data_IF_386398239317
#
_entry.id   IF_386398239317
#
_cell.length_a   1.000
_cell.length_b   1.000
_cell.length_c   1.000
_cell.angle_alpha   90.00
_cell.angle_beta   90.00
_cell.angle_gamma   90.00
#
_symmetry.space_group_name_H-M   'P 1'
#
loop_
_entity.id
_entity.type
_entity.pdbx_description
1 polymer ?
#
# COMPACT_ATOMS: atom_id res chain seq x y z
N UNK A 1 16.09 42.16 18.53
CA UNK A 1 14.40 41.67 18.89
C UNK A 1 13.70 40.85 17.79
N UNK A 2 14.48 40.45 16.75
CA UNK A 2 14.68 39.57 15.71
C UNK A 2 15.03 38.18 15.94
N UNK A 3 15.75 37.83 16.69
CA UNK A 3 16.20 36.30 16.89
C UNK A 3 15.87 35.56 17.79
N UNK A 4 14.93 36.14 18.55
CA UNK A 4 14.41 35.26 19.73
C UNK A 4 13.46 34.89 18.82
N UNK A 5 12.70 34.89 17.83
CA UNK A 5 11.60 34.23 16.98
C UNK A 5 11.45 33.43 16.19
N UNK A 6 12.97 32.93 16.12
CA UNK A 6 13.82 32.46 15.02
C UNK A 6 13.82 30.63 15.65
N UNK A 7 13.95 31.11 16.86
CA UNK A 7 14.96 30.23 17.93
C UNK A 7 13.17 28.84 18.68
N UNK A 8 12.44 29.86 18.71
CA UNK A 8 11.22 29.43 18.90
C UNK A 8 10.52 28.57 18.49
N UNK A 9 10.83 28.14 16.82
CA UNK A 9 10.11 27.53 15.52
C UNK A 9 11.08 26.44 15.41
N UNK A 10 12.10 26.44 15.72
CA UNK A 10 12.65 24.99 15.59
C UNK A 10 12.50 23.99 16.20
N UNK A 11 12.24 24.46 17.78
CA UNK A 11 12.07 23.55 18.58
C UNK A 11 11.17 22.84 18.89
N UNK A 12 10.07 22.87 18.22
CA UNK A 12 8.55 22.96 18.05
C UNK A 12 7.57 21.38 17.90
N UNK A 13 8.65 20.63 16.83
CA UNK A 13 8.13 20.13 15.31
C UNK A 13 9.24 18.15 15.39
N UNK A 14 9.71 18.24 16.74
CA UNK A 14 10.59 16.92 16.51
C UNK A 14 9.74 16.17 17.70
N UNK A 15 8.89 16.79 18.45
CA UNK A 15 7.89 15.58 18.98
C UNK A 15 6.88 15.03 18.26
N UNK A 16 6.96 14.60 17.19
CA UNK A 16 6.61 13.50 16.61
C UNK A 16 6.99 12.08 17.70
N UNK A 17 6.38 11.71 18.86
CA UNK A 17 6.56 10.69 19.96
C UNK A 17 7.09 9.57 19.27
N UNK A 18 8.71 9.37 18.68
CA UNK A 18 9.22 8.28 18.64
C UNK A 18 8.95 7.19 19.73
N UNK A 19 7.99 6.14 19.23
CA UNK A 19 8.17 5.36 19.99
C UNK A 19 9.07 4.07 19.78
N UNK A 20 9.50 4.29 21.54
CA UNK A 20 10.83 3.10 21.03
C UNK A 20 10.92 1.67 20.75
N UNK A 21 9.51 1.47 20.71
CA UNK A 21 8.97 0.35 20.49
C UNK A 21 8.54 0.38 18.23
N UNK A 22 8.63 1.23 17.70
CA UNK A 22 8.67 1.38 16.11
C UNK A 22 9.96 1.60 15.56
N UNK A 23 11.04 2.41 15.88
CA UNK A 23 12.26 2.28 15.72
C UNK A 23 13.26 0.67 16.12
N UNK A 24 12.42 0.27 17.49
CA UNK A 24 13.21 -1.42 17.55
C UNK A 24 12.52 -2.52 16.03
N UNK A 25 10.99 -2.19 15.66
CA UNK A 25 10.54 -3.14 14.92
C UNK A 25 10.63 -2.74 13.76
N UNK A 26 11.11 -1.45 12.95
CA UNK A 26 12.13 -1.07 12.14
C UNK A 26 13.06 -1.43 11.81
N UNK A 27 14.17 -1.30 13.16
CA UNK A 27 15.67 -1.63 12.82
C UNK A 27 15.66 -3.27 13.32
N UNK A 28 14.61 -4.23 13.58
CA UNK A 28 14.46 -5.65 13.53
C UNK A 28 13.80 -6.35 12.00
N UNK A 29 13.54 -5.13 11.97
CA UNK A 29 12.86 -5.52 10.37
C UNK A 29 14.21 -5.50 9.39
N UNK A 30 14.87 -4.09 9.41
CA UNK A 30 16.03 -4.10 8.74
C UNK A 30 17.43 -4.86 9.18
N UNK A 31 17.13 -5.40 10.44
CA UNK A 31 18.45 -6.47 11.35
C UNK A 31 17.81 -7.93 10.85
N UNK A 32 16.79 -8.15 10.23
CA UNK A 32 16.65 -9.48 9.58
C UNK A 32 17.11 -9.13 8.09
N UNK A 33 18.37 -8.79 7.53
CA UNK A 33 19.21 -8.70 6.40
C UNK A 33 19.92 -10.41 6.91
N UNK A 34 19.44 -11.06 7.00
CA UNK A 34 19.64 -12.79 6.34
C UNK A 34 18.46 -12.04 5.04
N UNK A 35 18.63 -12.56 3.61
CA UNK A 35 17.30 -12.77 2.81
C UNK A 35 16.88 -14.01 3.56
N UNK A 36 15.62 -14.18 3.54
CA UNK A 36 15.29 -15.51 4.08
C UNK A 36 15.79 -16.25 3.03
N UNK A 37 16.07 -17.60 3.09
CA UNK A 37 16.66 -18.29 2.09
C UNK A 37 15.69 -18.44 1.50
N UNK A 38 15.75 -18.14 0.09
CA UNK A 38 15.19 -18.37 -0.80
C UNK A 38 14.65 -20.00 -0.86
N UNK A 39 13.71 -19.98 -0.10
CA UNK A 39 12.07 -20.96 -0.28
C UNK A 39 11.47 -20.48 -1.82
N UNK A 40 12.26 -20.82 -3.13
CA UNK A 40 11.53 -20.41 -3.97
C UNK A 40 10.00 -20.25 -3.97
N UNK A 41 9.61 -18.84 -3.25
CA UNK A 41 8.14 -18.12 -3.67
C UNK A 41 8.08 -18.66 -4.69
N UNK A 42 7.40 -20.07 -5.55
CA UNK A 42 6.98 -20.04 -6.52
C UNK A 42 5.99 -18.93 -6.93
N UNK A 43 6.88 -17.51 -7.64
CA UNK A 43 5.65 -16.50 -8.18
C UNK A 43 4.99 -17.32 -9.25
N UNK A 44 3.73 -17.69 -8.65
CA UNK A 44 2.49 -18.90 -9.59
C UNK A 44 3.08 -17.99 -10.96
N UNK A 45 3.79 -18.30 -11.85
CA UNK A 45 4.32 -18.30 -13.18
C UNK A 45 4.34 -16.92 -13.64
N UNK A 46 5.01 -16.64 -14.54
CA UNK A 46 5.42 -15.32 -15.28
C UNK A 46 4.59 -14.71 -15.30
N UNK A 47 3.38 -15.31 -15.73
CA UNK A 47 1.98 -14.73 -15.41
C UNK A 47 1.47 -13.75 -14.73
N UNK A 48 1.59 -14.25 -13.49
CA UNK A 48 1.46 -13.28 -12.04
C UNK A 48 2.51 -12.26 -11.99
N UNK A 49 3.67 -12.38 -12.55
CA UNK A 49 4.49 -11.44 -12.46
C UNK A 49 3.96 -10.13 -13.41
N UNK A 50 4.01 -10.58 -14.75
CA UNK A 50 3.52 -9.38 -15.27
C UNK A 50 1.86 -9.37 -15.81
N UNK A 51 1.15 -10.13 -15.03
CA UNK A 51 -0.15 -9.90 -15.17
C UNK A 51 -1.42 -8.56 -14.35
N UNK A 52 -0.57 -8.09 -13.42
CA UNK A 52 -0.90 -6.52 -13.12
C UNK A 52 -0.46 -5.66 -14.22
N UNK A 53 0.81 -5.37 -15.04
CA UNK A 53 0.97 -4.55 -16.09
C UNK A 53 0.05 -5.35 -17.03
N UNK A 54 -0.86 -6.39 -17.43
CA UNK A 54 -1.35 -6.94 -18.49
C UNK A 54 -2.86 -6.16 -18.04
N UNK A 55 -2.93 -5.71 -17.00
CA UNK A 55 -4.26 -5.25 -16.36
C UNK A 55 -4.86 -3.94 -17.45
N UNK A 56 -4.24 -3.28 -17.60
CA UNK A 56 -4.20 -2.16 -18.68
C UNK A 56 -3.77 -2.16 -20.00
N UNK A 57 -2.88 -3.04 -20.27
CA UNK A 57 -2.58 -2.94 -21.81
C UNK A 57 -3.55 -3.21 -22.83
N UNK A 58 -3.22 -2.75 -23.56
CA UNK A 58 -4.34 -2.94 -24.94
C UNK A 58 -3.79 -4.38 -25.48
N UNK A 59 -2.57 -4.93 -25.29
CA UNK A 59 -2.14 -6.26 -25.72
C UNK A 59 -1.07 -7.27 -24.52
N UNK A 60 -0.78 -8.47 -24.77
CA UNK A 60 0.03 -8.73 -23.67
C UNK A 60 1.42 -7.78 -23.61
N UNK A 61 1.19 -7.43 -22.38
CA UNK A 61 2.60 -6.31 -21.67
C UNK A 61 3.88 -6.95 -22.27
N UNK A 62 4.41 -6.35 -23.35
CA UNK A 62 5.89 -6.58 -23.97
C UNK A 62 6.84 -5.56 -23.17
N UNK A 63 8.00 -6.29 -22.11
CA UNK A 63 8.91 -5.75 -21.45
C UNK A 63 9.83 -5.14 -22.57
N UNK A 64 10.09 -5.10 -23.78
CA UNK A 64 11.07 -4.34 -24.15
C UNK A 64 10.48 -3.12 -24.80
N UNK A 65 9.34 -2.67 -24.84
CA UNK A 65 8.22 -1.53 -25.38
C UNK A 65 7.92 -0.54 -23.71
N UNK A 66 8.15 0.51 -23.73
CA UNK A 66 7.46 1.40 -23.00
C UNK A 66 6.26 1.17 -22.50
N UNK A 67 6.09 1.18 -21.18
CA UNK A 67 4.52 0.97 -20.91
C UNK A 67 3.73 1.96 -21.10
N UNK A 68 3.57 3.44 -21.73
CA UNK A 68 2.80 3.68 -21.84
C UNK A 68 2.24 4.01 -23.63
N UNK A 69 2.77 3.23 -24.09
CA UNK A 69 3.04 2.80 -25.35
C UNK A 69 1.49 1.49 -25.20
N UNK A 70 1.70 0.99 -24.74
CA UNK A 70 1.20 -0.07 -24.19
C UNK A 70 -0.71 -0.23 -23.65
N UNK A 71 -0.58 1.20 -23.05
CA UNK A 71 -1.82 1.27 -22.61
C UNK A 71 -2.87 1.40 -22.80
N UNK A 72 -3.98 0.59 -22.33
CA UNK A 72 -5.56 1.06 -22.95
C UNK A 72 -5.77 1.88 -23.32
N UNK A 73 -6.14 3.07 -24.40
CA UNK A 73 -6.80 4.22 -24.02
C UNK A 73 -7.47 4.67 -23.30
N UNK A 74 -8.65 3.21 -22.61
CA UNK A 74 -9.62 4.22 -21.70
C UNK A 74 -9.30 4.57 -20.54
N UNK A 75 -7.89 3.66 -20.45
CA UNK A 75 -7.03 3.29 -18.96
C UNK A 75 -6.79 4.64 -18.94
N UNK A 76 -5.94 4.87 -19.73
CA UNK A 76 -5.21 6.28 -20.24
C UNK A 76 -6.08 7.22 -20.02
N UNK A 77 -6.72 7.73 -20.90
CA UNK A 77 -7.30 8.62 -20.23
C UNK A 77 -8.07 8.70 -18.92
N UNK A 78 -8.53 7.71 -18.63
CA UNK A 78 -8.75 7.79 -16.66
C UNK A 78 -7.67 8.33 -16.00
N UNK A 79 -6.22 7.44 -15.90
CA UNK A 79 -5.22 7.89 -15.68
C UNK A 79 -4.61 9.62 -15.70
N UNK A 80 -4.92 10.19 -16.92
CA UNK A 80 -5.10 11.82 -17.20
C UNK A 80 -5.68 12.50 -16.51
N UNK A 81 -6.60 12.04 -16.28
CA UNK A 81 -7.77 12.69 -14.92
C UNK A 81 -8.04 12.44 -13.92
N UNK A 82 -7.16 11.09 -13.50
CA UNK A 82 -7.09 11.38 -11.76
C UNK A 82 -5.17 12.10 -11.50
N UNK A 83 -4.15 12.29 -12.79
CA UNK A 83 -3.25 13.17 -12.56
C UNK A 83 -3.65 14.27 -12.25
N UNK A 84 -4.62 14.88 -13.06
CA UNK A 84 -4.55 16.23 -13.06
C UNK A 84 -5.27 16.79 -11.82
N UNK A 85 -5.97 15.53 -11.30
CA UNK A 85 -6.30 16.11 -9.86
C UNK A 85 -5.60 16.13 -8.74
N UNK A 86 -4.83 15.05 -8.95
CA UNK A 86 -4.11 14.55 -7.61
C UNK A 86 -2.27 15.16 -7.89
N UNK A 87 -1.81 14.99 -9.02
CA UNK A 87 -0.65 15.38 -9.05
C UNK A 87 0.18 16.13 -7.95
N UNK A 88 -0.26 17.30 -7.48
CA UNK A 88 0.32 17.96 -6.52
C UNK A 88 0.29 17.23 -5.06
N UNK A 89 -0.56 16.29 -4.75
CA UNK A 89 -0.52 15.18 -4.05
C UNK A 89 0.41 14.38 -3.87
N UNK A 90 0.92 14.20 -5.34
CA UNK A 90 1.56 12.46 -5.55
C UNK A 90 2.80 13.19 -5.58
N UNK A 91 3.34 14.46 -6.03
CA UNK A 91 4.56 15.12 -6.15
C UNK A 91 5.21 14.99 -4.32
N UNK A 92 4.41 15.91 -4.09
CA UNK A 92 4.91 15.72 -2.08
C UNK A 92 4.81 15.10 -1.44
N UNK A 93 3.91 13.24 -1.62
CA UNK A 93 4.12 11.98 -1.13
C UNK A 93 5.49 11.47 -1.92
N UNK A 94 6.15 11.76 -2.62
CA UNK A 94 7.23 11.06 -3.62
C UNK A 94 8.47 11.63 -2.74
N UNK A 95 8.26 12.95 -2.26
CA UNK A 95 9.33 13.10 -0.93
C UNK A 95 8.84 12.36 0.25
N UNK A 96 8.10 12.64 1.41
CA UNK A 96 8.33 11.60 2.75
C UNK A 96 7.65 9.87 2.66
N UNK A 97 7.27 9.83 1.43
CA UNK A 97 6.15 8.53 1.30
C UNK A 97 7.29 7.22 0.94
N UNK A 98 8.19 7.51 0.71
CA UNK A 98 9.52 6.67 0.21
C UNK A 98 9.87 5.63 1.17
N UNK A 99 9.71 6.19 2.88
CA UNK A 99 10.16 5.04 3.97
C UNK A 99 8.74 4.38 3.85
N UNK A 100 7.37 4.23 3.51
CA UNK A 100 6.14 3.38 3.73
C UNK A 100 6.24 2.79 2.57
N UNK A 101 6.49 3.67 1.12
CA UNK A 101 6.96 2.69 0.51
C UNK A 101 7.50 1.18 -0.06
N UNK A 102 9.17 1.66 0.31
CA UNK A 102 9.88 0.68 1.20
C UNK A 102 9.34 -0.65 1.73
N UNK A 103 8.64 -0.04 3.18
CA UNK A 103 7.72 -0.99 4.21
C UNK A 103 6.81 -1.91 3.77
N UNK A 104 6.24 -1.75 2.86
CA UNK A 104 4.99 -2.38 1.92
C UNK A 104 5.77 -2.32 1.06
N UNK A 105 6.31 -2.59 0.26
CA UNK A 105 7.60 -3.56 -0.96
C UNK A 105 7.86 -4.43 -0.41
N UNK A 106 8.37 -4.66 0.88
CA UNK A 106 8.91 -5.72 1.44
C UNK A 106 8.29 -6.65 2.17
N UNK A 107 7.09 -6.08 2.93
CA UNK A 107 6.46 -7.25 2.97
C UNK A 107 5.12 -7.90 2.20
N UNK A 108 4.78 -6.88 0.75
CA UNK A 108 4.37 -7.73 -0.24
C UNK A 108 5.32 -8.47 -0.62
N UNK A 109 6.52 -8.57 -0.69
CA UNK A 109 7.44 -9.73 -1.53
C UNK A 109 7.61 -10.46 -0.84
N UNK A 110 7.55 -10.79 0.19
CA UNK A 110 7.29 -11.70 1.44
C UNK A 110 6.54 -12.82 1.09
N UNK A 111 5.13 -11.99 0.65
CA UNK A 111 4.00 -12.81 0.20
C UNK A 111 3.76 -13.34 -1.24
N UNK A 112 5.03 -12.80 -1.84
CA UNK A 112 4.82 -12.99 -3.59
C UNK A 112 3.92 -12.36 -3.80
N UNK A 113 3.65 -11.14 -3.56
CA UNK A 113 2.59 -10.17 -4.45
C UNK A 113 3.35 -8.82 -5.03
N UNK A 114 2.31 -8.96 -6.27
CA UNK A 114 2.53 -7.39 -6.94
C UNK A 114 3.30 -6.57 -6.22
N UNK A 115 4.32 -5.74 -6.27
CA UNK A 115 4.92 -4.59 -5.69
C UNK A 115 3.78 -3.38 -5.54
N UNK A 116 3.27 -3.40 -7.28
CA UNK A 116 2.14 -2.39 -7.49
C UNK A 116 1.23 -2.11 -6.81
N UNK A 117 1.06 -3.02 -6.23
CA UNK A 117 -0.77 -3.03 -5.12
C UNK A 117 -0.33 -2.13 -3.84
N UNK A 118 0.94 -2.01 -2.97
CA UNK A 118 1.15 -0.69 -2.74
C UNK A 118 0.37 0.69 -3.14
N UNK A 119 -0.12 0.96 -4.33
CA UNK A 119 -0.86 2.05 -4.85
C UNK A 119 -2.22 1.54 -4.06
N UNK A 120 -2.69 0.71 -3.86
CA UNK A 120 -3.98 0.70 -3.03
C UNK A 120 -4.36 1.57 -1.76
N UNK A 121 -3.12 1.58 -1.04
CA UNK A 121 -2.82 2.70 0.03
C UNK A 121 -2.87 3.49 -0.34
N UNK A 122 -2.55 3.95 -1.45
CA UNK A 122 -2.14 5.45 -2.21
C UNK A 122 -3.86 5.88 -2.49
N UNK A 123 -4.41 5.03 -3.39
CA UNK A 123 -5.80 5.47 -3.74
C UNK A 123 -6.78 5.17 -2.24
N UNK A 124 -6.93 4.24 -1.60
CA UNK A 124 -7.62 3.88 -0.54
C UNK A 124 -7.42 5.64 0.70
N UNK A 125 -6.13 6.17 0.72
CA UNK A 125 -6.12 6.93 2.31
C UNK A 125 -5.02 8.21 1.66
N UNK A 126 -4.42 8.20 0.36
CA UNK A 126 -3.30 8.40 0.65
C UNK A 126 -1.94 8.38 1.54
N UNK A 127 -2.25 7.17 2.07
CA UNK A 127 -0.98 6.35 2.41
C UNK A 127 -1.69 6.99 4.74
N UNK A 128 -2.28 7.50 4.59
CA UNK A 128 -2.63 8.30 5.99
C UNK A 128 -3.02 7.09 7.00
N UNK A 129 -2.33 6.82 8.17
CA UNK A 129 -2.80 6.32 9.49
C UNK A 129 -3.87 6.42 9.87
N UNK A 130 -4.24 8.13 9.97
CA UNK A 130 -5.61 8.92 10.63
C UNK A 130 -7.22 8.89 9.87
N UNK A 131 -6.79 8.37 8.59
CA UNK A 131 -8.05 8.49 8.00
C UNK A 131 -9.10 7.37 8.09
N UNK A 132 -9.78 8.12 8.32
CA UNK A 132 -11.68 7.39 8.63
C UNK A 132 -12.33 7.90 7.67
N UNK A 133 -13.20 6.49 6.92
CA UNK A 133 -14.16 6.58 6.27
C UNK A 133 -15.43 6.65 6.90
N UNK A 134 -16.88 7.56 5.94
CA UNK A 134 -17.77 8.09 6.84
C UNK A 134 -18.31 6.37 6.96
N UNK A 135 -18.43 5.15 6.76
CA UNK A 135 -18.49 4.04 7.00
C UNK A 135 -17.76 3.11 8.15
N UNK A 136 -16.85 3.84 8.03
CA UNK A 136 -15.87 3.60 9.58
C UNK A 136 -15.14 2.66 9.13
N UNK A 137 -14.46 3.25 7.58
CA UNK A 137 -13.19 1.86 6.73
C UNK A 137 -12.00 3.06 7.58
N UNK A 138 -10.45 2.23 7.93
CA UNK A 138 -9.70 3.08 9.10
C UNK A 138 -8.52 2.51 8.36
N UNK A 139 -7.30 3.39 8.41
CA UNK A 139 -5.68 3.53 8.06
C UNK A 139 -5.36 3.64 7.20
N UNK A 140 -4.31 2.76 7.31
CA UNK A 140 -3.69 3.47 5.35
C UNK A 140 -4.24 2.10 4.45
N UNK A 141 -4.86 1.45 4.40
CA UNK A 141 -5.66 -0.11 4.19
C UNK A 141 -6.90 0.29 3.94
N UNK A 142 -7.60 1.02 4.44
CA UNK A 142 -9.00 1.60 4.95
C UNK A 142 -10.07 -0.13 5.21
N UNK A 143 -9.48 -0.47 5.88
CA UNK A 143 -9.75 -1.48 6.33
C UNK A 143 -11.39 -1.70 7.33
N UNK A 144 -12.41 -2.16 6.71
CA UNK A 144 -13.58 -2.03 7.72
C UNK A 144 -13.33 -3.21 9.25
N UNK A 145 -13.98 -2.65 10.28
CA UNK A 145 -13.05 -3.27 11.71
C UNK A 145 -13.39 -4.90 11.50
N UNK A 146 -14.44 -5.49 11.17
CA UNK A 146 -14.75 -7.06 10.76
C UNK A 146 -13.59 -7.56 10.46
N UNK A 147 -13.29 -7.16 8.57
CA UNK A 147 -12.21 -7.56 7.90
C UNK A 147 -11.16 -7.44 8.71
N UNK A 148 -10.65 -6.16 8.90
CA UNK A 148 -9.55 -6.00 9.82
C UNK A 148 -9.09 -7.56 11.02
N UNK A 149 -10.16 -7.69 11.92
CA UNK A 149 -10.52 -8.76 12.55
C UNK A 149 -10.01 -9.92 12.18
N UNK A 150 -10.63 -10.35 10.92
CA UNK A 150 -10.88 -11.47 10.51
C UNK A 150 -9.32 -11.94 9.80
N UNK A 151 -8.43 -10.31 9.56
CA UNK A 151 -7.04 -10.86 9.35
C UNK A 151 -6.32 -10.44 10.49
N UNK A 152 -6.55 -10.32 11.71
CA UNK A 152 -5.79 -10.73 13.01
C UNK A 152 -5.21 -9.50 13.50
N UNK A 153 -5.84 -7.99 12.57
CA UNK A 153 -5.97 -7.15 13.57
C UNK A 153 -6.83 -6.33 15.02
N UNK A 154 -6.22 -5.84 15.74
CA UNK A 154 -6.94 -5.82 17.11
C UNK A 154 -7.76 -4.16 16.80
N UNK A 155 -8.83 -4.71 16.57
CA UNK A 155 -9.70 -3.50 16.24
C UNK A 155 -10.61 -2.82 17.77
N UNK A 156 -10.24 -2.50 18.70
CA UNK A 156 -11.69 -2.04 19.92
C UNK A 156 -11.20 -0.20 20.12
N UNK A 157 -11.71 -0.06 21.38
CA UNK A 157 -11.91 1.23 22.07
C UNK A 157 -10.82 1.26 22.36
N UNK A 158 -9.75 0.83 22.69
CA UNK A 158 -8.54 1.04 23.38
C UNK A 158 -6.79 1.26 22.22
N UNK A 159 -7.44 0.01 21.15
CA UNK A 159 -6.36 -0.20 20.26
C UNK A 159 -7.26 -0.12 18.65
N UNK A 160 -6.18 0.76 17.79
CA UNK A 160 -7.01 0.52 16.42
C UNK A 160 -5.44 0.12 15.47
N UNK A 161 -5.28 -1.37 15.31
CA UNK A 161 -3.94 -1.84 14.26
C UNK A 161 -4.17 -1.29 12.98
N UNK A 162 -5.33 -1.09 12.53
CA UNK A 162 -5.84 -0.75 11.07
C UNK A 162 -4.52 0.72 10.57
N UNK A 163 -4.20 1.25 12.07
CA UNK A 163 -3.79 2.55 11.86
C UNK A 163 -2.11 2.09 12.15
N UNK A 164 -1.83 0.87 11.92
CA UNK A 164 -0.35 0.41 12.16
C UNK A 164 -0.03 -0.14 10.72
N UNK A 165 1.39 0.63 10.08
CA UNK A 165 1.28 0.39 9.31
C UNK A 165 1.94 -0.97 8.23
N UNK A 166 2.76 -1.47 9.44
CA UNK A 166 3.36 -2.75 9.62
C UNK A 166 2.09 -3.69 9.86
N UNK A 167 1.42 -3.71 10.64
CA UNK A 167 0.55 -4.72 10.94
C UNK A 167 -0.88 -4.51 10.09
N UNK A 168 -1.02 -3.71 9.34
CA UNK A 168 -2.02 -3.43 8.71
C UNK A 168 -1.41 -3.72 7.11
N UNK A 169 -0.79 -3.79 6.53
CA UNK A 169 0.13 -4.32 5.51
C UNK A 169 0.35 -5.75 5.18
N UNK A 170 0.73 -6.30 6.48
CA UNK A 170 0.66 -7.82 6.43
C UNK A 170 -0.96 -8.31 6.30
N UNK A 171 -1.73 -7.78 7.01
CA UNK A 171 -3.16 -7.87 6.78
C UNK A 171 -3.75 -8.00 5.61
N UNK A 172 -3.56 -6.46 4.86
CA UNK A 172 -3.93 -6.46 3.45
C UNK A 172 -3.13 -7.84 2.73
N UNK A 173 -2.27 -8.08 2.93
CA UNK A 173 -1.19 -8.95 2.04
C UNK A 173 -1.87 -10.37 2.27
N UNK A 174 -2.17 -10.77 2.90
CA UNK A 174 -3.31 -11.75 3.22
C UNK A 174 -4.91 -12.10 2.81
N UNK A 175 -4.89 -10.55 2.97
CA UNK A 175 -6.30 -10.36 2.14
C UNK A 175 -6.66 -10.19 1.04
N UNK A 176 -5.27 -9.68 -0.14
CA UNK A 176 -5.15 -9.91 -1.39
C UNK A 176 -4.57 -10.87 -1.93
N UNK A 177 -4.16 -12.13 -1.23
CA UNK A 177 -3.84 -13.86 -1.14
C UNK A 177 -5.23 -14.10 -0.86
N UNK A 178 -6.33 -14.07 -0.05
CA UNK A 178 -7.56 -14.81 0.11
C UNK A 178 -8.43 -14.05 -1.63
N UNK A 179 -8.73 -12.71 -1.86
CA UNK A 179 -9.08 -12.50 -2.94
C UNK A 179 -8.50 -12.79 -3.97
N UNK A 180 -7.59 -13.01 -4.23
CA UNK A 180 -6.38 -13.81 -5.30
C UNK A 180 -6.80 -15.50 -5.57
N UNK A 181 -6.60 -16.24 -4.83
CA UNK A 181 -6.93 -17.43 -4.43
C UNK A 181 -8.91 -18.15 -4.81
N UNK A 182 -9.67 -16.62 -4.86
CA UNK A 182 -10.93 -17.09 -5.19
C UNK A 182 -11.23 -16.42 -6.57
N UNK A 183 -10.65 -15.87 -6.84
CA UNK A 183 -10.85 -15.05 -8.38
C UNK A 183 -9.49 -15.09 -9.52
N UNK A 184 -7.89 -15.93 -8.73
CA UNK A 184 -7.27 -15.22 -10.23
C UNK A 184 -6.90 -14.65 -11.51
N UNK A 185 -7.95 -13.77 -11.26
CA UNK A 185 -7.44 -12.37 -11.53
C UNK A 185 -7.59 -11.70 -10.93
N UNK A 186 -6.03 -10.20 -11.70
CA UNK A 186 -5.95 -9.25 -10.43
C UNK A 186 -6.85 -7.96 -10.56
N UNK A 187 -7.27 -8.14 -11.93
CA UNK A 187 -8.63 -6.88 -11.79
C UNK A 187 -9.67 -6.72 -10.76
N UNK A 188 -10.21 -8.30 -11.17
CA UNK A 188 -11.28 -9.00 -9.85
C UNK A 188 -11.03 -8.94 -8.30
N UNK A 189 -9.69 -9.04 -8.28
CA UNK A 189 -9.44 -8.74 -7.04
C UNK A 189 -9.42 -7.42 -6.51
N UNK A 190 -8.90 -6.91 -7.44
CA UNK A 190 -8.99 -4.92 -7.22
C UNK A 190 -10.72 -4.76 -7.01
N UNK A 191 -11.22 -5.28 -8.15
CA UNK A 191 -12.41 -4.84 -7.80
C UNK A 191 -13.31 -5.21 -6.26
N UNK A 192 -12.99 -6.38 -5.94
CA UNK A 192 -13.38 -7.45 -4.80
C UNK A 192 -12.73 -6.68 -3.68
N UNK A 193 -11.38 -6.17 -3.36
CA UNK A 193 -11.30 -5.18 -2.53
C UNK A 193 -11.88 -3.71 -2.32
N UNK A 194 -12.37 -3.37 -3.28
CA UNK A 194 -13.03 -1.48 -3.07
C UNK A 194 -14.57 -2.08 -2.75
N UNK A 195 -15.21 -3.18 -3.61
CA UNK A 195 -16.72 -3.64 -3.35
C UNK A 195 -17.05 -4.31 -2.29
N UNK A 196 -16.10 -5.05 -2.14
CA UNK A 196 -16.50 -6.79 -1.72
C UNK A 196 -16.31 -7.90 -1.76
N UNK A 197 -16.05 -9.16 -2.05
CA UNK A 197 -15.86 -9.92 -2.60
C UNK A 197 -17.65 -10.87 -3.22
N UNK A 198 -18.58 -10.20 -2.59
CA UNK A 198 -19.45 -10.76 -3.09
C UNK A 198 -20.68 -10.04 -4.23
N UNK A 199 -19.58 -9.09 -4.61
CA UNK A 199 -20.33 -8.24 -5.59
C UNK A 199 -19.47 -8.47 -7.14
N UNK A 200 -18.51 -9.04 -6.95
CA UNK A 200 -17.66 -9.22 -8.08
C UNK A 200 -17.84 -11.13 -8.53
#
# INVERSE_FOLDING_TARGET
MHDLFLQQKAGADTSIIKDPAEDSIIAEVLKTKTPPQKEKIQYFSQVTRYGFKNLFAQYNYNPALPYSSQVNPNAESYMQDYLKVHSNNLLKMKGWGQPYFNLIDNILSQYGLPRELKYLAVIESNLSTGATSWKGAGGPWQFMPYTARDYGLVVNGFFDERRDYYKSTHAAARYLLTLYSQMHDWLLVIAAYNGGPGRV
#
